data_IF_431039729027
#
_entry.id   IF_431039729027
#
_cell.length_a   1.000
_cell.length_b   1.000
_cell.length_c   1.000
_cell.angle_alpha   90.00
_cell.angle_beta   90.00
_cell.angle_gamma   90.00
#
_symmetry.space_group_name_H-M   'P 1'
#
loop_
_entity.id
_entity.type
_entity.pdbx_description
1 polymer ?
#
# COMPACT_ATOMS: atom_id res chain seq x y z
N UNK A 1 8.88 15.09 0.13
CA UNK A 1 7.58 15.34 0.24
C UNK A 1 7.12 15.07 -1.06
N UNK A 2 6.62 13.30 -1.30
CA UNK A 2 6.04 12.50 -2.13
C UNK A 2 5.07 12.74 -2.34
N UNK A 3 3.61 12.57 -1.67
CA UNK A 3 2.81 12.94 -2.23
C UNK A 3 2.37 14.58 -2.96
N UNK A 4 3.26 15.19 -2.73
CA UNK A 4 3.05 16.71 -3.14
C UNK A 4 3.51 16.42 -5.16
N UNK A 5 4.50 15.61 -4.98
CA UNK A 5 5.07 15.14 -6.33
C UNK A 5 4.09 14.15 -7.22
N UNK A 6 3.41 13.72 -6.98
CA UNK A 6 2.27 12.90 -7.55
C UNK A 6 1.03 14.13 -7.73
N UNK A 7 0.74 14.65 -6.60
CA UNK A 7 -0.26 15.34 -6.72
C UNK A 7 0.01 17.08 -7.84
N UNK A 8 1.02 17.00 -8.25
CA UNK A 8 1.83 17.75 -9.14
C UNK A 8 1.78 17.55 -10.78
N UNK A 9 1.60 15.96 -11.17
CA UNK A 9 1.95 15.45 -12.18
C UNK A 9 0.73 15.71 -12.99
N UNK A 10 1.68 16.23 -14.58
CA UNK A 10 0.29 16.96 -14.86
C UNK A 10 -0.36 15.92 -16.03
N UNK A 11 -0.28 15.09 -15.70
CA UNK A 11 -1.47 13.98 -15.78
C UNK A 11 -2.30 13.56 -14.99
N UNK A 12 -2.06 14.25 -13.96
CA UNK A 12 -3.25 14.16 -13.20
C UNK A 12 -4.05 14.79 -13.30
N UNK A 13 -5.80 14.27 -13.85
CA UNK A 13 -6.93 15.21 -13.65
C UNK A 13 -8.20 13.87 -12.54
N UNK A 14 -8.87 15.08 -12.55
CA UNK A 14 -10.04 15.03 -11.15
C UNK A 14 -9.46 14.92 -10.04
N UNK A 15 -8.25 15.18 -9.52
CA UNK A 15 -7.72 15.18 -7.94
C UNK A 15 -8.62 15.40 -7.12
N UNK A 16 -9.16 15.24 -6.12
CA UNK A 16 -10.32 15.43 -5.26
C UNK A 16 -9.81 14.93 -3.93
N UNK A 17 -9.29 15.55 -2.48
CA UNK A 17 -9.07 15.40 -1.27
C UNK A 17 -10.41 14.65 -0.82
N UNK A 18 -9.87 13.15 -0.36
CA UNK A 18 -11.10 12.51 0.14
C UNK A 18 -10.64 12.98 1.96
N UNK A 19 -10.04 12.81 2.51
CA UNK A 19 -9.23 12.92 3.54
C UNK A 19 -8.02 13.40 3.97
N UNK A 20 -7.85 14.09 4.99
CA UNK A 20 -5.92 14.47 5.72
C UNK A 20 -5.07 13.90 4.90
N UNK A 21 -4.86 12.04 4.32
CA UNK A 21 -4.29 11.60 4.09
C UNK A 21 -4.71 10.56 2.40
N UNK A 22 -5.84 10.89 2.20
CA UNK A 22 -6.63 10.23 0.87
C UNK A 22 -6.62 10.98 -0.08
N UNK A 23 -6.68 10.86 -0.89
CA UNK A 23 -6.61 11.48 -2.39
C UNK A 23 -7.28 10.39 -3.61
N UNK A 24 -8.27 11.15 -4.40
CA UNK A 24 -8.93 10.20 -5.17
C UNK A 24 -8.33 10.98 -6.48
N UNK A 25 -8.50 11.11 -7.55
CA UNK A 25 -7.99 10.95 -9.14
C UNK A 25 -8.33 10.36 -10.17
N UNK A 26 -8.69 10.94 -11.07
CA UNK A 26 -9.20 9.83 -12.39
C UNK A 26 -8.27 9.16 -13.07
N UNK A 27 -8.09 7.60 -13.25
CA UNK A 27 -7.19 6.90 -13.49
C UNK A 27 -7.01 7.29 -15.07
N UNK A 28 -6.07 7.34 -15.49
CA UNK A 28 -5.52 7.87 -16.78
C UNK A 28 -5.63 6.32 -17.34
N UNK A 29 -5.07 5.24 -17.25
CA UNK A 29 -4.99 3.83 -17.75
C UNK A 29 -6.32 3.37 -18.06
N UNK A 30 -7.49 4.05 -17.10
CA UNK A 30 -8.92 3.30 -17.18
C UNK A 30 -10.01 4.96 -18.69
N UNK A 31 -8.63 6.00 -18.82
CA UNK A 31 -9.56 6.86 -19.68
C UNK A 31 -10.08 7.65 -18.36
N UNK A 32 -10.22 8.05 -17.47
CA UNK A 32 -11.05 8.55 -16.41
C UNK A 32 -12.40 7.82 -16.25
N UNK A 33 -12.78 6.70 -16.91
CA UNK A 33 -13.91 5.81 -16.32
C UNK A 33 -14.10 5.64 -14.80
N UNK A 34 -12.71 5.68 -13.81
CA UNK A 34 -12.97 5.28 -12.96
C UNK A 34 -11.89 6.16 -11.90
N UNK A 35 -11.74 5.87 -10.84
CA UNK A 35 -11.03 6.59 -9.98
C UNK A 35 -10.09 5.84 -9.85
N UNK A 36 -8.89 6.03 -9.30
CA UNK A 36 -7.57 5.92 -8.78
C UNK A 36 -7.30 6.68 -6.93
N UNK A 37 -7.19 5.83 -5.84
CA UNK A 37 -7.17 5.65 -4.72
C UNK A 37 -5.42 6.18 -4.19
N UNK A 38 -5.06 7.41 -4.05
CA UNK A 38 -3.63 7.91 -3.52
C UNK A 38 -3.90 7.73 -2.04
N UNK A 39 -3.13 7.37 -1.20
CA UNK A 39 -2.97 7.21 0.02
C UNK A 39 -1.51 7.35 0.57
N UNK A 40 -1.41 8.49 2.01
CA UNK A 40 -0.13 8.12 2.06
C UNK A 40 -0.13 7.34 3.45
N UNK A 41 0.75 6.72 3.88
CA UNK A 41 0.95 5.84 5.22
C UNK A 41 1.46 6.53 6.03
N UNK A 42 1.45 6.04 7.48
CA UNK A 42 1.96 6.55 8.54
C UNK A 42 3.66 6.40 8.13
N UNK A 43 4.09 5.47 8.22
CA UNK A 43 5.30 5.16 7.29
C UNK A 43 6.25 6.19 6.28
N UNK A 44 5.07 6.97 5.79
CA UNK A 44 5.37 8.16 4.33
C UNK A 44 5.08 6.97 3.10
N UNK A 45 4.85 6.14 3.26
CA UNK A 45 4.83 5.18 1.95
C UNK A 45 3.77 5.90 1.45
N UNK A 46 3.48 5.73 -0.14
CA UNK A 46 2.50 5.95 -1.18
C UNK A 46 1.73 5.04 -1.80
N UNK A 47 0.44 4.48 -1.32
CA UNK A 47 -0.10 3.47 -2.07
C UNK A 47 -0.67 4.14 -3.29
N UNK A 48 -0.89 3.68 -4.64
CA UNK A 48 -1.55 4.09 -5.71
C UNK A 48 -2.82 3.21 -6.35
N UNK A 49 -3.92 2.64 -6.05
CA UNK A 49 -4.25 1.67 -6.48
C UNK A 49 -5.56 2.10 -7.35
N UNK A 50 -6.01 1.54 -8.74
CA UNK A 50 -6.64 1.75 -9.44
C UNK A 50 -8.09 0.89 -8.62
N UNK A 51 -9.43 1.24 -8.36
CA UNK A 51 -10.31 0.49 -7.90
C UNK A 51 -10.92 -1.10 -8.97
N UNK A 52 -10.05 -1.02 -10.02
CA UNK A 52 -10.64 -1.92 -10.47
C UNK A 52 -9.55 -3.25 -11.58
N UNK A 53 -8.57 -3.03 -10.44
CA UNK A 53 -7.62 -3.47 -10.49
C UNK A 53 -6.12 -3.45 -11.64
N UNK A 54 -6.10 -1.89 -12.10
CA UNK A 54 -5.28 -1.72 -13.06
C UNK A 54 -3.87 -2.16 -12.31
N UNK A 55 -2.38 -1.96 -13.08
CA UNK A 55 -1.77 -2.26 -11.93
C UNK A 55 -1.19 -0.94 -11.93
N UNK A 56 -0.37 -1.15 -10.80
CA UNK A 56 0.02 0.42 -10.30
C UNK A 56 1.61 0.94 -10.94
N UNK A 57 1.98 -0.12 -11.79
CA UNK A 57 3.51 0.59 -12.65
C UNK A 57 2.76 0.85 -13.67
N UNK A 58 1.26 0.89 -14.64
CA UNK A 58 0.99 1.25 -15.47
C UNK A 58 0.62 2.58 -15.24
N UNK A 59 -0.38 2.82 -13.98
CA UNK A 59 -0.67 4.29 -13.60
C UNK A 59 0.08 5.64 -13.14
N UNK A 60 1.27 4.94 -13.07
CA UNK A 60 2.81 5.91 -12.56
C UNK A 60 3.02 5.76 -13.99
N UNK A 61 3.44 5.08 -14.80
CA UNK A 61 3.87 5.53 -16.73
C UNK A 61 3.61 6.34 -16.60
N UNK A 62 1.62 6.35 -16.69
CA UNK A 62 0.95 7.21 -17.57
C UNK A 62 0.89 8.71 -16.82
N UNK A 63 1.13 8.49 -15.19
CA UNK A 63 1.25 10.01 -14.46
C UNK A 63 2.86 10.21 -14.84
N UNK A 64 3.76 9.99 -15.77
CA UNK A 64 5.07 9.86 -15.37
C UNK A 64 6.28 10.29 -14.53
N UNK A 65 5.66 8.88 -13.34
CA UNK A 65 6.10 8.91 -12.36
C UNK A 65 7.29 7.67 -12.40
N UNK A 66 8.27 7.88 -11.56
CA UNK A 66 8.91 6.88 -11.30
C UNK A 66 8.31 6.07 -10.10
N UNK A 67 8.41 4.65 -9.70
CA UNK A 67 8.35 3.77 -8.21
C UNK A 67 8.97 4.21 -7.40
N UNK A 68 10.27 5.58 -7.44
CA UNK A 68 10.63 6.46 -5.90
C UNK A 68 9.63 7.08 -5.83
N UNK A 69 8.47 8.23 -6.60
CA UNK A 69 7.48 8.36 -5.88
C UNK A 69 6.50 8.10 -4.38
N UNK A 70 6.49 6.51 -5.23
CA UNK A 70 5.44 5.18 -3.75
C UNK A 70 6.47 5.19 -2.73
N UNK A 71 7.94 5.57 -2.66
CA UNK A 71 8.84 5.39 -1.55
C UNK A 71 10.02 6.42 -1.21
N UNK A 72 9.10 7.46 -0.81
CA UNK A 72 10.18 8.62 -0.66
C UNK A 72 11.42 8.48 0.02
N UNK A 73 12.61 9.25 -0.32
CA UNK A 73 13.80 9.00 0.45
C UNK A 73 13.30 9.63 1.78
N UNK A 74 13.80 9.39 3.06
CA UNK A 74 13.49 10.47 3.63
C UNK A 74 12.65 10.11 4.80
N UNK A 75 11.34 9.83 5.26
CA UNK A 75 10.40 9.38 5.66
C UNK A 75 10.38 8.19 6.21
N UNK A 76 10.75 7.33 7.31
CA UNK A 76 10.97 6.21 8.21
C UNK A 76 11.27 5.17 6.93
N UNK A 77 12.29 5.00 6.68
CA UNK A 77 13.29 3.77 6.36
C UNK A 77 13.65 3.14 8.26
N UNK A 78 12.15 3.13 8.69
CA UNK A 78 12.40 2.21 9.54
C UNK A 78 12.21 1.34 8.77
N UNK A 79 13.16 0.40 8.41
CA UNK A 79 13.15 -1.06 8.41
C UNK A 79 12.26 -1.72 8.68
N UNK A 80 11.51 -2.37 8.03
CA UNK A 80 10.56 -3.08 8.99
C UNK A 80 11.44 -3.81 10.05
N UNK A 81 10.84 -2.88 11.44
CA UNK A 81 11.86 -4.30 12.24
C UNK A 81 11.43 -5.80 12.39
N UNK A 82 11.98 -6.47 11.38
CA UNK A 82 11.59 -7.74 11.44
C UNK A 82 10.97 -8.20 12.72
N UNK A 83 10.22 -8.46 13.35
CA UNK A 83 9.39 -8.60 14.30
C UNK A 83 10.35 -9.82 15.23
N UNK A 84 10.92 -9.20 16.24
CA UNK A 84 12.15 -9.47 16.85
C UNK A 84 11.73 -11.30 17.12
N UNK A 85 12.88 -12.18 16.43
CA UNK A 85 12.63 -13.36 16.29
C UNK A 85 12.23 -14.03 17.33
N UNK A 86 12.16 -13.45 18.36
CA UNK A 86 11.50 -14.27 19.90
C UNK A 86 10.47 -15.17 19.29
N UNK A 87 9.56 -14.62 18.72
CA UNK A 87 7.83 -15.00 18.55
C UNK A 87 8.24 -16.25 17.81
N UNK A 88 9.05 -16.04 16.58
CA UNK A 88 9.17 -16.95 15.50
C UNK A 88 9.84 -17.96 15.55
N UNK A 89 10.57 -18.09 16.73
CA UNK A 89 11.66 -19.34 17.12
C UNK A 89 10.81 -20.24 18.81
N UNK A 90 9.78 -19.66 19.40
CA UNK A 90 8.88 -20.02 20.46
C UNK A 90 7.94 -21.29 18.99
N UNK A 91 8.71 -22.77 19.26
CA UNK A 91 7.88 -23.80 19.19
C UNK A 91 6.28 -23.65 19.45
N UNK A 92 5.30 -24.08 18.59
CA UNK A 92 4.09 -24.41 18.47
C UNK A 92 3.56 -25.02 19.85
N UNK A 93 2.70 -24.66 20.65
CA UNK A 93 2.82 -24.99 21.80
C UNK A 93 2.14 -26.04 22.01
N UNK A 94 1.82 -26.81 20.72
CA UNK A 94 1.25 -28.28 20.46
C UNK A 94 1.91 -28.98 20.38
N UNK A 95 3.50 -28.81 20.32
CA UNK A 95 4.06 -30.39 19.50
C UNK A 95 4.63 -30.35 20.63
N UNK A 96 3.87 -30.78 21.47
CA UNK A 96 4.40 -32.20 22.72
C UNK A 96 2.69 -32.48 23.17
N UNK A 97 2.19 -33.97 22.10
CA UNK A 97 1.28 -34.63 22.56
C UNK A 97 0.33 -35.27 21.65
N UNK A 98 0.11 -36.54 21.63
CA UNK A 98 -1.35 -36.74 20.67
C UNK A 98 -2.62 -35.98 20.84
N UNK A 99 -3.16 -35.28 20.34
CA UNK A 99 -4.78 -34.51 20.67
C UNK A 99 -5.53 -36.54 20.45
N UNK A 100 -6.05 -36.13 21.30
CA UNK A 100 -7.30 -37.39 21.88
C UNK A 100 -8.15 -36.65 21.43
N UNK A 101 -8.81 -37.49 20.36
CA UNK A 101 -10.53 -36.91 19.71
C UNK A 101 -11.49 -37.19 20.79
N UNK A 102 -11.95 -35.89 21.00
CA UNK A 102 -13.32 -36.04 21.57
C UNK A 102 -14.05 -36.98 20.98
N UNK A 103 -13.91 -38.18 21.73
CA UNK A 103 -15.02 -39.11 21.36
C UNK A 103 -15.95 -38.65 23.04
N UNK A 104 -17.02 -38.18 23.17
CA UNK A 104 -18.45 -39.08 22.97
C UNK A 104 -18.55 -38.53 24.87
N UNK A 105 -19.29 -37.35 25.48
CA UNK A 105 -20.68 -37.75 25.85
C UNK A 105 -22.12 -37.41 25.82
#
# INVERSE_FOLDING_TARGET
MPLADILNSRHLSGCERRNYKDHVADCPVCSGRRRVLIREDGDGRVHVGCMRGCLPDSILREWDLDHAALFPKGKGSASAKRPARGWLREAPRYAAGPVRPLSEQ
#
